data_IF_178414673732
#
_entry.id   IF_178414673732
#
_cell.length_a   1.000
_cell.length_b   1.000
_cell.length_c   1.000
_cell.angle_alpha   90.00
_cell.angle_beta   90.00
_cell.angle_gamma   90.00
#
_symmetry.space_group_name_H-M   'P 1'
#
loop_
_entity.id
_entity.type
_entity.pdbx_description
1 polymer ?
#
# COMPACT_ATOMS: atom_id res chain seq x y z
N UNK A 1 3.79 -12.41 8.27
CA UNK A 1 3.42 -12.88 6.54
C UNK A 1 4.51 -12.63 5.99
N UNK A 2 5.06 -13.80 4.80
CA UNK A 2 6.45 -13.43 4.44
C UNK A 2 5.51 -13.05 3.30
N UNK A 3 5.99 -12.37 2.28
CA UNK A 3 5.13 -11.96 1.23
C UNK A 3 6.12 -13.05 0.00
N UNK A 4 5.18 -13.16 -0.91
CA UNK A 4 5.91 -14.74 -2.03
C UNK A 4 7.62 -14.22 -2.22
N UNK A 5 7.85 -12.68 -2.36
CA UNK A 5 9.42 -12.33 -2.64
C UNK A 5 10.38 -12.98 -1.34
N UNK A 6 9.27 -12.43 -0.42
CA UNK A 6 9.80 -13.04 1.01
C UNK A 6 10.42 -14.66 1.14
N UNK A 7 9.36 -15.16 0.63
CA UNK A 7 9.22 -17.19 0.84
C UNK A 7 10.45 -17.50 -0.16
N UNK A 8 10.69 -16.60 -1.57
CA UNK A 8 11.76 -17.08 -2.20
C UNK A 8 13.00 -16.71 -1.90
N UNK A 9 13.11 -15.54 -1.35
CA UNK A 9 14.59 -15.20 -0.54
C UNK A 9 14.92 -16.10 0.60
N UNK A 10 13.77 -16.66 1.16
CA UNK A 10 13.97 -17.47 2.25
C UNK A 10 14.12 -19.04 1.91
N UNK A 11 13.33 -19.65 0.53
CA UNK A 11 13.86 -20.40 0.32
C UNK A 11 15.83 -20.54 -0.43
N UNK A 12 16.02 -19.55 -0.99
CA UNK A 12 17.41 -19.40 -1.78
C UNK A 12 18.13 -19.39 -0.34
N UNK A 13 17.99 -18.79 0.50
CA UNK A 13 19.00 -18.66 1.95
C UNK A 13 18.70 -20.12 2.47
N UNK A 14 17.56 -20.62 2.26
CA UNK A 14 17.47 -22.59 3.33
C UNK A 14 18.82 -22.98 2.10
N UNK A 15 18.34 -22.85 0.64
CA UNK A 15 19.52 -23.63 -0.05
C UNK A 15 20.88 -23.32 -0.40
N UNK A 16 20.92 -21.94 -0.45
CA UNK A 16 22.67 -21.65 -0.14
C UNK A 16 22.98 -21.88 1.28
N UNK A 17 22.21 -21.86 2.47
CA UNK A 17 22.46 -23.03 4.04
C UNK A 17 23.04 -24.52 3.72
N UNK A 18 22.25 -24.94 3.21
CA UNK A 18 22.46 -26.46 2.77
C UNK A 18 23.78 -27.00 1.97
N UNK A 19 23.85 -26.10 1.02
CA UNK A 19 24.91 -25.98 -0.08
C UNK A 19 26.28 -26.02 0.88
N UNK A 20 26.28 -25.24 1.77
CA UNK A 20 27.28 -24.49 2.24
C UNK A 20 28.01 -25.82 3.54
N UNK A 21 26.46 -25.99 3.84
CA UNK A 21 27.01 -27.03 4.87
C UNK A 21 27.41 -28.19 4.13
N UNK A 22 26.72 -28.50 3.06
CA UNK A 22 27.03 -29.90 2.53
C UNK A 22 28.64 -29.99 1.57
N UNK A 23 28.90 -29.08 1.54
CA UNK A 23 30.46 -28.76 1.28
C UNK A 23 31.85 -28.33 2.55
N UNK A 24 31.17 -28.20 2.92
CA UNK A 24 31.66 -27.56 4.33
C UNK A 24 32.16 -30.01 5.21
N UNK A 25 31.55 -30.77 5.03
CA UNK A 25 31.20 -31.94 5.34
C UNK A 25 32.19 -32.77 4.17
N UNK A 26 32.17 -32.57 2.50
CA UNK A 26 33.07 -32.93 2.35
C UNK A 26 34.51 -32.34 2.44
N UNK A 27 34.77 -31.49 2.35
CA UNK A 27 35.80 -31.20 2.80
C UNK A 27 36.60 -31.16 3.97
N UNK A 28 35.94 -31.84 5.22
CA UNK A 28 36.20 -31.99 6.16
C UNK A 28 36.85 -33.88 6.38
N UNK A 29 35.46 -34.38 5.48
CA UNK A 29 36.02 -35.68 4.93
C UNK A 29 37.49 -36.05 3.67
N UNK A 30 37.60 -35.04 3.16
CA UNK A 30 38.78 -35.06 2.15
C UNK A 30 40.37 -34.91 2.99
N UNK A 31 39.97 -34.06 4.21
CA UNK A 31 41.05 -33.40 4.69
C UNK A 31 41.83 -34.58 6.17
N UNK A 32 40.97 -35.70 6.28
CA UNK A 32 40.63 -36.52 7.12
C UNK A 32 41.16 -35.98 8.61
N UNK A 33 40.29 -34.62 8.69
CA UNK A 33 40.36 -33.88 9.72
C UNK A 33 39.46 -34.96 10.89
N UNK A 34 39.96 -35.16 11.54
CA UNK A 34 39.38 -35.80 13.01
C UNK A 34 38.48 -34.73 13.65
N UNK A 35 37.08 -34.51 12.81
CA UNK A 35 36.32 -33.72 13.75
C UNK A 35 35.17 -34.66 14.17
N UNK A 36 34.87 -35.21 15.36
CA UNK A 36 33.53 -35.78 15.25
C UNK A 36 32.20 -36.20 14.55
N UNK A 37 32.16 -36.72 13.49
CA UNK A 37 31.64 -36.71 12.38
C UNK A 37 30.13 -37.94 12.97
N UNK A 38 30.75 -38.68 13.97
CA UNK A 38 29.25 -39.15 14.64
C UNK A 38 28.15 -39.01 15.46
N UNK A 39 28.07 -37.32 14.96
CA UNK A 39 27.00 -36.64 15.29
C UNK A 39 25.51 -36.59 15.18
N UNK A 40 24.99 -37.80 15.80
CA UNK A 40 23.52 -38.14 15.43
C UNK A 40 22.13 -36.64 15.48
N UNK A 41 23.24 -35.47 16.01
CA UNK A 41 22.79 -33.65 15.97
C UNK A 41 23.56 -33.14 14.60
N UNK A 42 24.19 -33.76 13.65
CA UNK A 42 24.64 -33.46 12.64
C UNK A 42 23.33 -33.86 11.35
N UNK A 43 22.92 -35.13 11.52
CA UNK A 43 21.84 -35.62 10.66
C UNK A 43 20.98 -34.89 11.10
N UNK A 44 20.34 -35.09 12.37
CA UNK A 44 19.34 -34.07 12.56
C UNK A 44 19.16 -32.48 12.39
N UNK A 45 20.28 -31.87 12.11
CA UNK A 45 20.43 -30.36 11.82
C UNK A 45 20.11 -30.30 10.39
N UNK A 46 20.51 -31.42 9.45
CA UNK A 46 20.58 -31.26 8.27
C UNK A 46 18.64 -31.67 7.90
N UNK A 47 18.27 -32.89 8.52
CA UNK A 47 17.00 -32.95 8.33
C UNK A 47 16.01 -31.77 8.48
N UNK A 48 16.04 -31.48 9.92
CA UNK A 48 15.58 -29.53 10.10
C UNK A 48 15.67 -28.80 8.96
N UNK A 49 16.62 -28.78 8.07
CA UNK A 49 17.31 -27.90 7.21
C UNK A 49 16.20 -27.86 5.94
N UNK A 50 16.48 -29.31 5.86
CA UNK A 50 14.98 -30.13 4.63
C UNK A 50 13.94 -29.91 4.70
N UNK A 51 13.15 -30.48 6.09
CA UNK A 51 11.85 -30.22 6.71
C UNK A 51 11.19 -28.71 6.36
N UNK A 52 12.45 -27.73 6.80
CA UNK A 52 12.03 -26.46 6.72
C UNK A 52 12.26 -25.74 5.13
N UNK A 53 12.71 -26.63 4.20
CA UNK A 53 12.90 -26.13 2.80
C UNK A 53 11.14 -27.15 2.13
N UNK A 54 11.22 -27.56 2.48
CA UNK A 54 10.16 -28.78 2.20
C UNK A 54 8.56 -27.66 2.77
N UNK A 55 8.64 -27.10 3.92
CA UNK A 55 7.63 -26.44 4.70
C UNK A 55 7.37 -25.08 3.72
N UNK A 56 9.01 -24.24 3.44
CA UNK A 56 8.45 -23.21 2.45
C UNK A 56 8.22 -23.23 1.39
N UNK A 57 8.66 -24.61 0.64
CA UNK A 57 8.27 -24.78 -0.74
C UNK A 57 6.87 -24.91 -0.99
N UNK A 58 5.82 -25.51 0.01
CA UNK A 58 4.79 -25.64 -0.04
C UNK A 58 4.02 -24.72 0.29
N UNK A 59 4.43 -23.87 1.18
CA UNK A 59 3.82 -22.62 1.48
C UNK A 59 4.07 -21.55 -0.01
N UNK A 60 5.23 -21.66 -0.88
CA UNK A 60 4.93 -21.20 -1.94
C UNK A 60 3.82 -21.34 -2.54
N UNK A 61 3.92 -23.10 -2.75
CA UNK A 61 2.93 -23.34 -4.03
C UNK A 61 1.32 -23.30 -3.34
N UNK A 62 1.22 -23.32 -2.01
CA UNK A 62 -0.29 -22.87 -1.59
C UNK A 62 -0.87 -21.14 -1.89
N UNK A 63 0.33 -20.36 -2.11
CA UNK A 63 -0.32 -19.11 -2.69
C UNK A 63 -0.32 -18.65 -3.65
N UNK A 64 -0.42 -19.12 -4.76
CA UNK A 64 -0.85 -18.68 -5.91
C UNK A 64 -0.04 -17.77 -6.70
N UNK A 65 -0.17 -17.56 -7.98
CA UNK A 65 0.43 -16.20 -8.40
C UNK A 65 -0.75 -14.93 -8.50
N UNK A 66 -0.70 -14.03 -7.69
CA UNK A 66 -1.28 -12.78 -7.40
C UNK A 66 -1.84 -12.56 -6.04
N UNK A 67 -1.80 -13.28 -5.09
CA UNK A 67 -2.54 -13.72 -4.03
C UNK A 67 -1.90 -12.47 -2.94
N UNK A 68 -2.89 -12.00 -2.43
CA UNK A 68 -2.48 -10.51 -1.17
C UNK A 68 -1.96 -11.35 -0.34
N UNK A 69 -0.78 -10.79 0.46
CA UNK A 69 -0.67 -11.75 1.67
C UNK A 69 -1.57 -12.09 3.25
N UNK A 70 -1.74 -13.39 3.31
CA UNK A 70 -2.86 -13.96 3.62
C UNK A 70 -2.00 -14.64 5.25
N UNK A 71 -2.66 -14.00 6.10
CA UNK A 71 -1.90 -14.19 7.29
C UNK A 71 -1.64 -16.30 7.66
N UNK A 72 -0.64 -16.22 8.88
CA UNK A 72 -0.68 -17.70 8.93
C UNK A 72 -1.51 -18.53 9.99
N UNK A 73 -1.87 -18.02 10.75
CA UNK A 73 -3.01 -17.62 11.53
C UNK A 73 -4.50 -17.52 11.28
N UNK A 74 -5.04 -16.81 10.97
CA UNK A 74 -6.18 -16.06 10.16
C UNK A 74 -6.54 -16.11 8.85
N UNK A 75 -6.91 -16.93 8.12
CA UNK A 75 -6.91 -16.97 6.69
C UNK A 75 -7.41 -15.28 6.39
N UNK A 76 -8.64 -14.78 7.30
CA UNK A 76 -9.25 -13.38 7.12
C UNK A 76 -8.71 -12.12 7.40
N UNK A 77 -7.43 -12.50 7.99
CA UNK A 77 -6.52 -11.36 8.15
C UNK A 77 -5.79 -11.08 7.03
N UNK A 78 -5.66 -9.65 6.96
CA UNK A 78 -4.68 -8.59 5.81
C UNK A 78 -3.66 -7.80 6.44
N UNK A 79 -2.53 -7.62 5.49
CA UNK A 79 -1.66 -6.96 6.01
C UNK A 79 -1.82 -5.80 5.79
N UNK A 80 -2.05 -4.10 6.93
CA UNK A 80 -2.31 -3.36 6.73
C UNK A 80 -1.23 -2.78 6.99
N UNK A 81 -0.97 -1.29 6.54
CA UNK A 81 -0.07 -0.22 6.85
C UNK A 81 -0.10 0.58 7.59
N UNK A 82 0.13 0.37 9.09
CA UNK A 82 -0.17 1.57 9.88
C UNK A 82 1.27 2.12 10.15
N UNK A 83 1.32 3.81 9.76
CA UNK A 83 2.33 4.40 10.74
C UNK A 83 4.13 3.99 10.44
N UNK A 84 3.98 3.50 8.81
CA UNK A 84 5.26 3.08 8.80
C UNK A 84 5.47 1.38 9.12
N UNK A 85 4.23 0.48 9.71
CA UNK A 85 4.18 -0.79 9.84
C UNK A 85 3.63 -1.42 9.44
N UNK A 86 3.74 -2.85 8.91
CA UNK A 86 3.00 -3.56 8.17
C UNK A 86 2.46 -4.54 9.19
N UNK A 87 1.06 -4.27 9.75
CA UNK A 87 0.21 -5.32 11.30
C UNK A 87 -0.64 -6.10 10.11
N UNK A 88 -0.95 -7.10 10.57
CA UNK A 88 -1.59 -8.70 10.47
C UNK A 88 -3.11 -7.95 11.00
N UNK A 89 -4.17 -7.44 10.27
CA UNK A 89 -5.62 -7.11 11.12
C UNK A 89 -6.57 -6.83 10.06
N UNK A 90 -7.68 -6.54 10.44
CA UNK A 90 -8.99 -6.39 9.89
C UNK A 90 -9.02 -4.80 9.21
N UNK A 91 -9.38 -4.44 8.12
CA UNK A 91 -9.85 -2.82 8.10
C UNK A 91 -11.49 -3.07 8.58
N UNK A 92 -11.82 -2.08 9.05
CA UNK A 92 -13.01 -2.19 9.65
C UNK A 92 -13.55 -0.46 9.38
N UNK A 93 -14.83 -0.46 8.31
CA UNK A 93 -15.34 0.64 8.33
C UNK A 93 -16.48 0.82 9.36
N UNK A 94 -15.97 2.23 9.77
CA UNK A 94 -17.52 2.30 10.70
C UNK A 94 -17.99 3.54 10.29
N UNK A 95 -19.67 3.92 10.28
CA UNK A 95 -20.39 5.11 10.48
C UNK A 95 -20.58 5.64 11.75
N UNK A 96 -20.69 6.83 11.86
CA UNK A 96 -21.53 7.14 13.15
C UNK A 96 -22.03 8.25 13.01
N UNK A 97 -23.27 8.05 13.68
CA UNK A 97 -24.11 9.72 13.38
C UNK A 97 -23.37 10.62 14.47
N UNK A 98 -23.62 11.96 13.67
CA UNK A 98 -22.73 13.04 14.55
C UNK A 98 -23.78 13.68 15.69
N UNK A 99 -25.09 13.12 15.76
CA UNK A 99 -26.20 14.40 16.62
C UNK A 99 -25.71 13.43 17.91
N UNK A 100 -26.27 12.29 17.76
CA UNK A 100 -26.79 11.28 18.76
C UNK A 100 -24.89 9.96 18.71
N UNK A 101 -24.09 10.32 18.28
CA UNK A 101 -22.48 9.42 18.28
C UNK A 101 -22.69 8.15 18.48
N UNK A 102 -24.20 7.63 17.81
CA UNK A 102 -24.20 6.46 17.75
C UNK A 102 -23.51 5.71 16.63
N UNK A 103 -22.98 4.32 16.49
CA UNK A 103 -22.80 3.66 15.26
C UNK A 103 -24.24 3.25 14.44
N UNK A 104 -23.93 3.90 13.15
CA UNK A 104 -25.42 3.41 12.56
C UNK A 104 -24.87 2.49 11.08
N UNK A 105 -23.70 2.15 10.86
CA UNK A 105 -23.26 0.65 10.47
C UNK A 105 -21.91 0.45 10.57
N UNK A 106 -21.51 -1.10 10.61
CA UNK A 106 -20.04 -0.96 10.55
C UNK A 106 -19.63 -2.25 9.67
N UNK A 107 -18.77 -2.47 8.73
CA UNK A 107 -18.12 -3.42 7.83
C UNK A 107 -16.83 -4.04 7.76
N UNK A 108 -16.59 -4.79 7.79
CA UNK A 108 -14.79 -5.82 7.76
C UNK A 108 -14.74 -5.75 6.15
N UNK A 109 -13.59 -4.77 5.96
CA UNK A 109 -13.21 -4.85 4.03
C UNK A 109 -12.24 -5.85 4.18
N UNK A 110 -11.71 -6.21 3.09
CA UNK A 110 -10.67 -6.99 2.71
C UNK A 110 -9.75 -6.14 2.32
N UNK A 111 -9.75 -4.60 1.44
CA UNK A 111 -9.20 -3.73 1.25
C UNK A 111 -8.47 -2.76 2.29
N UNK A 112 -6.79 -3.58 1.66
CA UNK A 112 -5.22 -2.91 2.66
C UNK A 112 -5.69 -1.68 2.45
N UNK A 113 -6.86 -0.71 2.15
CA UNK A 113 -6.79 1.22 2.56
C UNK A 113 -8.51 1.04 1.97
N UNK A 114 -8.11 2.36 2.56
CA UNK A 114 -9.65 3.12 2.42
C UNK A 114 -10.25 3.70 1.25
N UNK A 115 -9.40 3.84 0.21
CA UNK A 115 -9.68 4.64 -0.93
C UNK A 115 -10.98 4.39 -1.73
N UNK A 116 -11.42 3.32 -1.55
CA UNK A 116 -12.78 2.58 -1.81
C UNK A 116 -13.96 2.49 -0.96
N UNK A 117 -13.84 2.41 -0.17
CA UNK A 117 -15.23 2.38 0.84
C UNK A 117 -16.08 3.99 1.34
N UNK A 118 -16.06 5.14 1.01
CA UNK A 118 -16.37 5.91 1.16
C UNK A 118 -18.06 5.54 0.66
N UNK A 119 -17.90 5.14 -0.75
CA UNK A 119 -19.26 5.41 -1.55
C UNK A 119 -20.71 3.98 -0.78
N UNK A 120 -19.68 2.73 -0.76
CA UNK A 120 -19.78 1.70 -0.19
C UNK A 120 -20.87 2.07 0.97
N UNK A 121 -19.93 2.05 2.01
CA UNK A 121 -20.01 2.77 3.46
C UNK A 121 -21.22 3.69 3.64
N UNK A 122 -21.26 4.73 2.78
CA UNK A 122 -22.24 5.64 2.52
C UNK A 122 -23.52 5.70 2.07
N UNK A 123 -23.80 4.81 1.11
CA UNK A 123 -24.97 3.96 0.72
C UNK A 123 -25.33 3.29 1.53
N UNK A 124 -24.76 2.22 2.83
CA UNK A 124 -25.00 1.49 3.47
C UNK A 124 -26.22 1.79 4.89
N UNK A 125 -25.41 2.83 4.89
CA UNK A 125 -25.64 3.90 5.93
C UNK A 125 -26.92 4.54 5.42
N UNK A 126 -27.20 4.92 4.91
CA UNK A 126 -28.19 5.65 4.01
C UNK A 126 -29.41 4.63 3.78
N UNK A 127 -29.25 3.26 3.59
CA UNK A 127 -30.34 2.43 3.73
C UNK A 127 -30.91 1.57 5.32
N UNK A 128 -29.59 1.57 6.18
CA UNK A 128 -29.64 1.76 7.53
C UNK A 128 -30.42 2.45 8.24
N UNK A 129 -30.36 3.81 7.98
CA UNK A 129 -30.72 5.16 8.49
C UNK A 129 -32.22 5.08 7.87
N UNK A 130 -32.48 4.79 6.50
CA UNK A 130 -33.33 5.27 6.23
C UNK A 130 -33.99 6.89 6.26
N UNK A 131 -32.60 7.72 6.28
CA UNK A 131 -32.69 9.07 5.49
C UNK A 131 -32.49 9.50 4.55
N UNK A 132 -32.67 10.56 4.32
CA UNK A 132 -32.49 11.26 2.76
C UNK A 132 -33.44 12.83 3.12
N UNK A 133 -32.33 13.43 3.08
CA UNK A 133 -30.75 13.51 2.39
C UNK A 133 -29.87 13.30 3.55
N UNK A 134 -28.76 12.97 3.33
CA UNK A 134 -27.42 12.33 3.54
C UNK A 134 -25.97 13.24 3.36
N UNK A 135 -25.93 13.77 4.63
CA UNK A 135 -24.22 14.16 4.60
C UNK A 135 -23.54 13.16 5.22
N UNK A 136 -22.21 13.41 4.29
CA UNK A 136 -20.86 12.37 5.05
C UNK A 136 -19.57 13.34 4.75
N UNK A 137 -19.06 12.93 6.33
CA UNK A 137 -17.73 13.79 6.65
C UNK A 137 -17.00 12.36 6.89
N UNK A 138 -15.64 12.46 5.37
CA UNK A 138 -14.66 11.46 5.74
C UNK A 138 -13.35 11.79 6.08
N UNK A 139 -12.37 11.49 6.56
CA UNK A 139 -10.93 11.47 6.19
C UNK A 139 -10.17 11.93 4.79
N UNK A 140 -9.02 12.25 4.69
CA UNK A 140 -8.92 12.81 3.59
C UNK A 140 -8.40 10.91 3.02
N UNK A 141 -7.86 10.27 3.79
CA UNK A 141 -7.67 8.75 3.17
C UNK A 141 -9.18 7.82 1.99
N UNK A 142 -10.06 8.63 2.34
CA UNK A 142 -11.07 8.42 1.49
C UNK A 142 -11.07 9.65 0.19
N UNK A 143 -10.52 10.02 -0.22
CA UNK A 143 -9.92 11.28 -1.40
C UNK A 143 -9.72 10.39 -2.12
N UNK A 144 -11.37 9.91 -3.13
CA UNK A 144 -11.21 8.85 -4.17
C UNK A 144 -12.61 9.66 -4.34
N UNK A 145 -12.13 10.02 -5.94
CA UNK A 145 -13.13 10.92 -7.05
C UNK A 145 -13.68 10.20 -7.63
N UNK A 146 -13.61 8.64 -7.88
CA UNK A 146 -15.08 7.63 -8.39
C UNK A 146 -16.07 7.77 -7.15
N UNK A 147 -15.44 7.55 -5.94
CA UNK A 147 -16.26 7.23 -4.41
C UNK A 147 -17.27 8.70 -4.67
N UNK A 148 -15.95 9.61 -4.85
CA UNK A 148 -16.99 10.51 -4.55
C UNK A 148 -17.75 10.74 -5.28
N UNK A 149 -18.04 10.96 -6.80
CA UNK A 149 -18.83 10.62 -7.56
C UNK A 149 -20.07 9.99 -7.59
N UNK A 150 -19.84 8.79 -7.02
CA UNK A 150 -20.60 7.15 -7.10
C UNK A 150 -21.45 7.71 -5.50
N UNK A 151 -20.81 8.67 -4.80
CA UNK A 151 -21.78 8.65 -3.41
C UNK A 151 -22.66 10.35 -3.93
N UNK A 152 -22.32 11.20 -4.30
CA UNK A 152 -23.61 11.76 -4.94
C UNK A 152 -24.26 11.41 -6.06
N UNK A 153 -24.05 10.80 -7.43
CA UNK A 153 -24.88 9.81 -8.14
C UNK A 153 -25.83 9.05 -6.71
N UNK A 154 -25.92 8.77 -6.04
CA UNK A 154 -26.80 7.79 -4.98
C UNK A 154 -27.20 9.13 -4.39
N UNK A 155 -27.28 10.27 -4.19
CA UNK A 155 -27.78 11.21 -3.21
C UNK A 155 -27.06 11.76 -2.28
N UNK A 156 -26.18 11.31 -1.80
CA UNK A 156 -25.46 11.65 -0.46
C UNK A 156 -23.90 12.94 -1.27
N UNK A 157 -23.99 13.53 0.17
CA UNK A 157 -23.13 15.00 -0.37
C UNK A 157 -22.05 14.36 0.87
N UNK A 158 -21.14 14.24 0.13
CA UNK A 158 -19.65 13.94 0.65
C UNK A 158 -18.65 15.22 0.73
N UNK A 159 -18.67 15.13 2.05
CA UNK A 159 -17.54 16.28 2.67
C UNK A 159 -16.16 15.79 2.90
N UNK A 160 -15.21 15.70 2.03
CA UNK A 160 -13.92 14.94 2.30
C UNK A 160 -12.67 15.88 1.78
N UNK A 161 -11.37 16.20 2.47
CA UNK A 161 -10.73 17.08 2.50
C UNK A 161 -10.08 16.20 1.45
N UNK A 162 -9.39 16.81 0.49
CA UNK A 162 -8.51 16.85 -0.88
C UNK A 162 -7.26 16.30 -0.22
N UNK A 163 -6.25 15.29 -0.52
CA UNK A 163 -5.23 15.03 0.00
C UNK A 163 -4.16 15.60 -1.08
N UNK A 164 -3.02 16.21 -0.11
CA UNK A 164 -2.24 16.79 -0.70
C UNK A 164 -0.82 15.62 -1.10
N UNK A 165 -1.32 15.17 -2.78
CA UNK A 165 -0.03 13.82 -3.10
C UNK A 165 1.09 14.94 -3.50
N UNK A 166 1.07 16.42 -3.54
CA UNK A 166 2.06 16.88 -4.11
C UNK A 166 3.17 17.25 -2.69
N UNK A 167 2.57 17.13 -1.54
CA UNK A 167 3.34 17.35 -0.59
C UNK A 167 4.79 16.42 0.14
N UNK A 168 5.12 15.38 -0.56
CA UNK A 168 5.91 14.64 0.03
C UNK A 168 7.17 14.70 -1.96
N UNK A 169 6.71 14.85 -2.82
CA UNK A 169 8.15 15.68 -4.53
C UNK A 169 7.79 16.85 -3.77
N UNK A 170 7.12 17.69 -3.20
CA UNK A 170 7.73 19.13 -2.85
C UNK A 170 8.94 19.04 -1.77
N UNK A 171 8.53 18.56 -0.53
CA UNK A 171 9.47 17.67 0.86
C UNK A 171 10.67 17.13 -0.18
N UNK A 172 10.87 16.21 -1.00
CA UNK A 172 12.04 15.83 -2.20
C UNK A 172 13.06 16.71 -3.11
N UNK A 173 12.18 18.17 -2.67
CA UNK A 173 12.64 19.25 -3.52
C UNK A 173 12.53 19.07 -5.17
N UNK A 174 10.58 18.43 -5.36
CA UNK A 174 10.72 17.87 -6.90
C UNK A 174 9.44 19.35 -7.32
N UNK A 175 10.09 19.33 -8.33
CA UNK A 175 8.57 20.65 -8.75
C UNK A 175 7.62 19.62 -8.89
N UNK A 176 6.64 19.98 -8.59
CA UNK A 176 5.07 19.44 -8.83
C UNK A 176 4.20 19.89 -9.54
N UNK A 177 2.79 19.72 -10.00
CA UNK A 177 2.15 20.10 -11.32
C UNK A 177 1.68 21.55 -10.69
N UNK A 178 1.08 21.58 -9.19
CA UNK A 178 0.68 23.14 -9.07
C UNK A 178 1.96 24.46 -8.72
N UNK A 179 2.58 23.80 -9.29
CA UNK A 179 3.79 24.97 -9.22
C UNK A 179 4.84 25.11 -10.80
N UNK A 180 3.74 24.55 -11.85
CA UNK A 180 3.84 24.36 -13.18
C UNK A 180 2.99 25.51 -13.68
N UNK A 181 3.30 26.50 -14.92
CA UNK A 181 2.31 27.50 -15.73
C UNK A 181 2.08 26.72 -17.04
N UNK A 182 1.19 26.04 -17.73
CA UNK A 182 0.79 25.62 -19.12
C UNK A 182 0.51 27.17 -19.47
N UNK A 183 1.93 27.39 -20.46
CA UNK A 183 2.15 28.21 -22.11
C UNK A 183 1.84 27.33 -23.24
N UNK A 184 1.40 27.61 -24.04
CA UNK A 184 0.23 26.86 -25.25
C UNK A 184 0.64 25.64 -25.81
N UNK A 185 1.35 24.96 -25.09
CA UNK A 185 2.06 23.67 -25.90
C UNK A 185 2.86 23.05 -24.55
N UNK A 186 3.60 23.97 -23.89
CA UNK A 186 4.22 23.25 -22.63
C UNK A 186 4.24 23.61 -21.44
N UNK A 187 4.62 22.73 -20.21
CA UNK A 187 5.02 23.62 -19.32
C UNK A 187 5.95 24.13 -18.77
N UNK A 188 6.37 25.78 -18.14
CA UNK A 188 7.07 26.16 -17.43
C UNK A 188 7.07 25.97 -16.08
N UNK A 189 8.51 26.04 -15.61
CA UNK A 189 9.19 26.01 -14.11
C UNK A 189 8.97 26.89 -13.63
N UNK A 190 8.66 27.24 -12.33
CA UNK A 190 8.83 28.62 -11.06
C UNK A 190 9.55 29.20 -11.81
N UNK A 191 10.80 29.31 -12.20
CA UNK A 191 11.47 29.96 -12.94
C UNK A 191 11.49 30.52 -14.54
N UNK A 192 10.25 30.29 -15.04
CA UNK A 192 10.04 30.60 -16.32
C UNK A 192 10.41 29.89 -17.35
N UNK A 193 11.03 29.20 -17.00
CA UNK A 193 12.13 28.06 -18.04
C UNK A 193 11.09 26.99 -18.58
N UNK A 194 10.91 27.10 -20.07
CA UNK A 194 10.41 25.48 -20.39
C UNK A 194 10.55 24.83 -20.50
N UNK A 195 9.60 23.79 -19.79
CA UNK A 195 9.92 22.14 -19.35
C UNK A 195 9.88 21.08 -21.00
N UNK A 196 10.78 20.58 -21.61
CA UNK A 196 10.41 19.59 -22.18
C UNK A 196 10.20 18.15 -22.18
N UNK A 197 8.94 18.05 -22.93
CA UNK A 197 8.30 16.78 -23.03
C UNK A 197 9.27 15.40 -22.93
N UNK A 198 9.96 14.30 -21.90
CA UNK A 198 10.46 13.49 -22.17
C UNK A 198 9.68 12.67 -21.51
N UNK A 199 9.44 11.71 -22.71
CA UNK A 199 8.58 10.21 -22.57
C UNK A 199 8.19 9.02 -23.39
N UNK A 200 8.47 7.72 -24.06
CA UNK A 200 7.84 7.18 -25.17
C UNK A 200 6.32 6.86 -24.39
N UNK A 201 5.89 5.96 -25.27
CA UNK A 201 4.32 5.57 -24.93
C UNK A 201 4.24 4.90 -23.72
N UNK A 202 3.59 4.69 -23.13
CA UNK A 202 3.54 4.13 -21.95
C UNK A 202 2.40 2.82 -22.29
N UNK A 203 2.98 1.69 -22.36
CA UNK A 203 2.52 0.49 -22.74
C UNK A 203 1.56 -0.35 -21.62
N UNK A 204 0.94 0.51 -20.79
CA UNK A 204 0.24 0.33 -19.72
C UNK A 204 -1.75 -0.34 -20.58
N UNK A 205 -2.28 -0.79 -19.82
CA UNK A 205 -3.36 -1.98 -20.09
C UNK A 205 -4.92 -0.87 -21.22
N UNK A 206 -5.31 -1.00 -22.35
CA UNK A 206 -5.83 -0.35 -23.23
C UNK A 206 -7.43 0.24 -22.64
N UNK A 207 -7.55 -0.50 -21.33
CA UNK A 207 -8.65 0.17 -20.97
C UNK A 207 -8.86 1.50 -19.63
N UNK A 208 -7.47 1.86 -19.33
CA UNK A 208 -7.35 3.08 -18.79
C UNK A 208 -6.66 4.16 -19.76
N UNK A 209 -7.07 4.90 -20.21
CA UNK A 209 -6.98 6.38 -20.98
C UNK A 209 -5.46 6.75 -20.40
N UNK A 210 -4.64 6.61 -21.52
CA UNK A 210 -3.54 6.88 -21.73
C UNK A 210 -2.79 8.38 -20.94
N UNK A 211 -2.43 7.86 -19.50
CA UNK A 211 -2.52 8.85 -18.22
C UNK A 211 -1.15 9.17 -18.49
N UNK A 212 -0.94 10.33 -19.48
CA UNK A 212 0.41 10.91 -19.86
C UNK A 212 1.03 11.26 -18.03
N UNK A 213 1.56 10.84 -17.78
CA UNK A 213 2.36 10.77 -16.79
C UNK A 213 3.61 11.74 -17.58
N UNK A 214 3.86 12.97 -17.35
CA UNK A 214 4.97 13.78 -17.83
C UNK A 214 6.11 13.28 -16.43
N UNK A 215 7.04 12.77 -17.16
CA UNK A 215 8.42 12.41 -16.32
C UNK A 215 8.83 13.65 -17.03
N UNK A 216 8.78 14.76 -16.02
CA UNK A 216 9.93 16.35 -16.57
C UNK A 216 10.94 16.15 -16.08
N UNK A 217 11.89 15.57 -17.05
CA UNK A 217 13.54 15.71 -16.67
C UNK A 217 13.70 16.50 -16.15
N UNK A 218 14.04 16.94 -14.78
CA UNK A 218 14.76 18.03 -14.44
C UNK A 218 16.24 18.32 -15.02
N UNK A 219 15.94 19.42 -15.66
CA UNK A 219 17.56 20.09 -16.78
C UNK A 219 18.21 20.50 -14.81
N UNK A 220 19.51 19.85 -14.85
CA UNK A 220 19.54 19.37 -13.30
C UNK A 220 20.27 20.96 -12.95
N UNK A 221 20.01 21.64 -13.53
CA UNK A 221 20.79 23.59 -12.95
C UNK A 221 20.00 24.35 -12.82
N UNK A 222 18.55 24.42 -13.83
CA UNK A 222 17.97 25.47 -14.06
C UNK A 222 16.78 25.85 -13.11
N UNK A 223 16.13 25.00 -12.25
CA UNK A 223 15.26 25.26 -11.38
C UNK A 223 15.91 25.34 -9.94
N UNK A 224 16.81 24.84 -9.39
CA UNK A 224 17.30 24.89 -8.29
C UNK A 224 16.98 25.65 -6.69
N UNK A 225 16.53 26.39 -7.11
CA UNK A 225 16.15 27.53 -5.88
C UNK A 225 14.79 27.72 -5.44
N UNK A 226 14.56 26.98 -4.25
CA UNK A 226 13.12 27.50 -3.77
C UNK A 226 13.87 27.64 -2.06
N UNK A 227 13.50 28.60 -1.03
CA UNK A 227 13.81 28.64 0.30
C UNK A 227 12.63 27.85 0.94
N UNK A 228 13.32 27.14 2.15
CA UNK A 228 12.59 25.98 3.33
C UNK A 228 11.70 26.79 4.20
N UNK A 229 10.16 25.62 4.35
CA UNK A 229 9.60 25.78 5.43
C UNK A 229 8.86 24.79 5.96
N UNK A 230 8.90 24.96 6.97
CA UNK A 230 8.96 23.39 8.02
C UNK A 230 7.44 23.17 8.11
N UNK A 231 6.88 22.09 8.04
CA UNK A 231 5.80 21.27 8.40
C UNK A 231 6.25 20.68 9.71
N UNK A 232 4.77 20.54 10.28
CA UNK A 232 4.09 19.91 11.41
C UNK A 232 3.29 18.68 11.57
N UNK A 233 3.51 17.69 11.96
CA UNK A 233 2.86 16.64 11.90
C UNK A 233 1.16 16.10 12.40
N UNK A 234 0.83 15.88 11.91
CA UNK A 234 -0.74 15.34 12.54
C UNK A 234 -1.30 13.51 11.71
N UNK A 235 -1.41 12.42 13.32
CA UNK A 235 -1.61 11.28 12.64
C UNK A 235 -3.32 11.21 12.48
N UNK A 236 -4.36 10.12 12.04
CA UNK A 236 -5.40 9.73 12.09
C UNK A 236 -5.73 8.57 12.53
N UNK A 237 -6.77 8.50 13.02
CA UNK A 237 -7.83 7.07 12.99
C UNK A 237 -8.96 7.51 12.43
N UNK A 238 -9.61 6.61 10.70
CA UNK A 238 -10.17 6.88 10.25
C UNK A 238 -11.60 6.23 10.85
N UNK A 239 -12.47 7.53 10.58
CA UNK A 239 -13.84 7.37 11.35
C UNK A 239 -14.71 8.26 10.28
N UNK A 240 -15.87 7.34 9.29
CA UNK A 240 -16.55 8.13 8.79
C UNK A 240 -17.76 9.02 9.52
N UNK A 241 -18.08 10.18 9.70
CA UNK A 241 -18.87 11.08 10.36
C UNK A 241 -19.79 11.14 9.58
N UNK A 242 -21.24 10.64 9.92
CA UNK A 242 -22.58 10.97 9.23
C UNK A 242 -23.40 12.16 9.61
N UNK A 243 -23.83 13.11 9.04
CA UNK A 243 -24.45 14.34 9.20
C UNK A 243 -26.18 13.99 8.84
N UNK A 244 -27.25 13.54 9.53
CA UNK A 244 -28.49 13.36 9.08
C UNK A 244 -29.07 14.86 9.59
N UNK A 245 -28.98 15.64 8.22
CA UNK A 245 -30.17 16.83 8.66
C UNK A 245 -31.32 16.76 8.48
N UNK A 246 -32.19 16.27 9.53
CA UNK A 246 -33.51 15.86 9.24
C UNK A 246 -33.95 16.07 10.74
N UNK A 247 -34.60 17.27 11.23
CA UNK A 247 -35.74 17.79 12.58
C UNK A 247 -34.59 17.94 13.34
#
# INVERSE_FOLDING_TARGET
MPTLEKLEKQLAKLEQDIREYLAELEENNRTERDIPTEDEALAEKLERLKARQEQTQARLEQRGEGETPVSETDPDARLLSKRGQTVAGYNVQIAVDSKHKLIGCSEVVNDGNDTQQLAPMAIKAKETLEVEPLTVDADTGYDDREQIKAGVDAGITPEVPLADKEAQPRKAGRLVCSELTFDADSYRCPAGNPLNRQGGKYSGNPLQKPAYVPKVNYAKNACRNKPATNSFIAGSTNILLMNTNNA
#
